data_IF_112957170393
#
_entry.id   IF_112957170393
#
_cell.length_a   1.000
_cell.length_b   1.000
_cell.length_c   1.000
_cell.angle_alpha   90.00
_cell.angle_beta   90.00
_cell.angle_gamma   90.00
#
_symmetry.space_group_name_H-M   'P 1'
#
loop_
_entity.id
_entity.type
_entity.pdbx_description
1 polymer ?
#
# COMPACT_ATOMS: atom_id res chain seq x y z
N UNK A 1 7.00 13.65 -6.68
CA UNK A 1 6.19 12.68 -5.79
C UNK A 1 5.62 13.05 -4.81
N UNK A 2 3.73 12.65 -4.81
CA UNK A 2 3.21 13.22 -4.46
C UNK A 2 3.42 13.16 -2.76
N UNK A 3 3.21 13.98 -1.68
CA UNK A 3 3.61 13.72 -0.22
C UNK A 3 2.35 12.31 -0.03
N UNK A 4 1.40 12.12 -0.63
CA UNK A 4 0.08 11.32 -0.39
C UNK A 4 1.32 9.88 -0.69
N UNK A 5 1.87 9.76 -1.40
CA UNK A 5 2.39 8.15 -2.05
C UNK A 5 3.47 7.67 -0.54
N UNK A 6 3.92 8.83 -0.13
CA UNK A 6 4.98 8.50 1.00
C UNK A 6 4.45 7.76 2.42
N UNK A 7 2.77 8.29 2.15
CA UNK A 7 2.48 8.55 3.62
C UNK A 7 1.52 6.17 3.13
N UNK A 8 1.16 6.66 1.96
CA UNK A 8 0.52 4.70 1.53
C UNK A 8 1.97 3.81 1.58
N UNK A 9 3.00 4.11 1.02
CA UNK A 9 3.99 3.34 1.88
C UNK A 9 4.49 2.96 2.85
N UNK A 10 4.84 4.37 3.50
CA UNK A 10 5.15 4.28 5.03
C UNK A 10 4.06 3.51 5.86
N UNK A 11 2.50 3.39 5.73
CA UNK A 11 1.67 2.85 6.29
C UNK A 11 2.07 1.72 6.14
N UNK A 12 2.17 1.13 4.54
CA UNK A 12 2.48 -0.50 4.40
C UNK A 12 3.90 -0.97 4.98
N UNK A 13 4.99 -0.13 4.86
CA UNK A 13 6.10 -0.89 5.46
C UNK A 13 5.70 -0.94 7.08
N UNK A 14 5.14 0.09 7.73
CA UNK A 14 4.92 -0.48 9.29
C UNK A 14 4.51 -1.97 9.79
N UNK A 15 3.06 -1.49 8.76
CA UNK A 15 2.18 -2.85 8.59
C UNK A 15 2.96 -4.25 8.25
N UNK A 16 4.31 -4.17 7.88
CA UNK A 16 4.82 -4.91 7.10
C UNK A 16 6.32 -5.41 8.24
N UNK A 17 7.24 -4.07 9.16
CA UNK A 17 7.85 -4.61 10.40
C UNK A 17 6.60 -5.15 11.12
N UNK A 18 5.65 -4.76 11.66
CA UNK A 18 4.68 -5.21 12.77
C UNK A 18 4.83 -6.99 12.55
N UNK A 19 4.05 -7.31 11.33
CA UNK A 19 4.25 -8.98 10.88
C UNK A 19 5.08 -9.45 11.00
N UNK A 20 6.27 -8.69 10.66
CA UNK A 20 7.83 -9.56 11.03
C UNK A 20 8.55 -10.03 11.85
N UNK A 21 8.16 -8.80 13.11
CA UNK A 21 8.46 -8.59 14.68
C UNK A 21 7.70 -9.92 15.27
N UNK A 22 6.42 -9.57 15.11
CA UNK A 22 5.51 -10.48 15.64
C UNK A 22 5.74 -12.01 15.11
N UNK A 23 6.02 -12.66 13.86
CA UNK A 23 6.22 -13.91 13.60
C UNK A 23 7.56 -14.15 14.18
N UNK A 24 9.08 -13.43 14.17
CA UNK A 24 9.69 -13.54 14.92
C UNK A 24 10.01 -13.66 16.96
N UNK A 25 8.62 -13.02 17.06
CA UNK A 25 9.16 -12.91 18.73
C UNK A 25 8.90 -14.03 19.56
N UNK A 26 8.25 -14.87 19.18
CA UNK A 26 8.00 -16.63 19.73
C UNK A 26 9.01 -17.46 19.85
N UNK A 27 9.88 -17.03 18.69
CA UNK A 27 10.90 -17.56 18.45
C UNK A 27 12.36 -17.32 19.91
N UNK A 28 12.40 -16.45 20.26
CA UNK A 28 12.55 -15.30 21.62
C UNK A 28 12.09 -15.82 23.09
N UNK A 29 10.55 -16.04 22.37
CA UNK A 29 9.65 -16.19 23.92
C UNK A 29 8.32 -16.96 23.14
N UNK A 30 8.70 -17.97 23.86
CA UNK A 30 7.92 -19.16 23.87
C UNK A 30 6.57 -19.02 24.79
N UNK A 31 6.89 -18.65 25.65
CA UNK A 31 5.38 -18.40 26.59
C UNK A 31 4.43 -17.60 26.72
N UNK A 32 4.82 -16.59 25.35
CA UNK A 32 3.67 -15.76 24.99
C UNK A 32 2.18 -16.38 24.40
N UNK A 33 1.48 -15.90 25.20
CA UNK A 33 -0.17 -15.94 24.62
C UNK A 33 -0.05 -15.55 23.30
N UNK A 34 -0.93 -16.47 22.77
CA UNK A 34 -1.60 -16.59 22.02
C UNK A 34 -2.61 -15.90 21.40
N UNK A 35 -3.58 -15.17 22.19
CA UNK A 35 -4.15 -13.79 22.09
C UNK A 35 -2.81 -12.65 21.57
N UNK A 36 -2.28 -12.42 22.36
CA UNK A 36 -1.09 -11.26 22.09
C UNK A 36 -0.42 -11.36 20.35
N UNK A 37 -0.15 -12.45 20.25
CA UNK A 37 0.38 -13.28 18.73
C UNK A 37 -0.81 -12.81 18.00
N UNK A 38 -1.84 -13.17 18.19
CA UNK A 38 -3.01 -13.10 16.86
C UNK A 38 -3.13 -11.60 17.20
N UNK A 39 -3.17 -10.74 17.70
CA UNK A 39 -3.71 -9.43 17.78
C UNK A 39 -2.68 -8.46 17.40
N UNK A 40 -1.42 -8.77 17.34
CA UNK A 40 -0.30 -8.65 16.54
C UNK A 40 -0.20 -8.67 15.26
N UNK A 41 -0.43 -10.04 14.44
CA UNK A 41 -1.12 -10.23 13.65
C UNK A 41 -2.11 -9.80 12.84
N UNK A 42 -3.05 -9.64 13.36
CA UNK A 42 -4.50 -8.73 13.08
C UNK A 42 -4.35 -7.60 12.55
N UNK A 43 -3.11 -6.85 13.83
CA UNK A 43 -3.45 -5.51 13.57
C UNK A 43 -1.96 -5.18 12.32
N UNK A 44 -1.38 -5.66 11.95
CA UNK A 44 0.06 -5.92 11.22
C UNK A 44 -0.87 -5.99 9.77
N UNK A 45 -1.73 -7.01 9.76
CA UNK A 45 -2.66 -7.43 8.36
C UNK A 45 -3.31 -6.00 8.01
N UNK A 46 -4.27 -5.51 8.98
CA UNK A 46 -5.06 -4.69 8.82
C UNK A 46 -4.40 -3.38 8.39
N UNK A 47 -3.12 -3.07 8.86
CA UNK A 47 -2.30 -1.64 8.20
C UNK A 47 -1.68 -2.08 6.80
N UNK A 48 -1.31 -3.37 6.74
CA UNK A 48 -1.27 -3.73 5.17
C UNK A 48 -2.22 -3.40 3.85
N UNK A 49 -3.24 -3.98 4.32
CA UNK A 49 -4.25 -4.18 3.22
C UNK A 49 -4.70 -2.25 3.03
N UNK A 50 -4.63 -1.45 4.41
CA UNK A 50 -5.14 0.15 4.43
C UNK A 50 -3.59 0.78 3.23
N UNK A 51 -3.09 0.27 3.69
CA UNK A 51 -1.61 0.70 2.81
C UNK A 51 -1.35 0.74 2.01
N UNK A 52 -1.79 -1.05 1.14
CA UNK A 52 -2.02 -1.31 0.18
C UNK A 52 -3.40 -0.86 -0.71
N UNK A 53 -4.81 -0.66 -0.09
CA UNK A 53 -5.37 0.43 -0.95
C UNK A 53 -5.41 1.85 -1.12
N UNK A 54 -4.34 2.32 -0.14
CA UNK A 54 -4.09 3.47 -0.48
C UNK A 54 -3.24 3.89 -1.86
N UNK A 55 -2.57 2.73 -2.01
CA UNK A 55 -1.15 2.92 -2.90
C UNK A 55 -2.13 2.88 -4.23
N UNK A 56 -2.80 1.71 -4.51
CA UNK A 56 -4.06 1.26 -5.64
C UNK A 56 -4.92 2.03 -6.08
N UNK A 57 -4.83 2.84 -4.80
CA UNK A 57 -6.27 4.35 -5.81
C UNK A 57 -5.40 5.41 -6.18
N UNK A 58 -4.33 5.52 -5.34
CA UNK A 58 -3.00 6.81 -6.02
C UNK A 58 -2.44 5.96 -7.64
N UNK A 59 -2.14 4.92 -7.60
CA UNK A 59 -1.79 4.56 -8.93
C UNK A 59 -3.11 4.65 -10.02
N UNK A 60 -4.02 4.31 -9.54
CA UNK A 60 -5.29 4.49 -10.45
C UNK A 60 -5.78 5.79 -10.97
N UNK A 61 -5.63 6.94 -9.78
CA UNK A 61 -5.88 7.90 -10.24
C UNK A 61 -4.68 8.78 -11.10
N UNK A 62 -3.44 8.07 -10.52
CA UNK A 62 -2.64 8.80 -11.92
C UNK A 62 -2.14 8.13 -13.24
N UNK A 63 -2.67 7.04 -13.35
CA UNK A 63 -3.39 6.34 -14.37
C UNK A 63 -4.65 6.69 -15.41
N UNK A 64 -5.14 6.92 -14.64
CA UNK A 64 -6.30 7.44 -15.31
C UNK A 64 -5.92 9.32 -15.48
N UNK A 65 -5.50 9.94 -15.19
CA UNK A 65 -5.50 11.43 -15.67
C UNK A 65 -3.80 11.09 -16.56
N UNK A 66 -3.02 10.15 -16.87
CA UNK A 66 -1.94 10.20 -17.96
C UNK A 66 -2.62 10.04 -18.92
N UNK A 67 -3.68 8.57 -18.73
CA UNK A 67 -4.91 7.97 -20.11
C UNK A 67 -5.41 9.48 -20.46
N UNK A 68 -6.40 10.32 -19.47
CA UNK A 68 -6.66 11.53 -19.91
C UNK A 68 -5.95 12.61 -20.53
N UNK A 69 -4.81 12.79 -20.32
CA UNK A 69 -3.74 14.03 -20.61
C UNK A 69 -3.32 12.87 -22.35
N UNK A 70 -2.83 11.48 -22.48
CA UNK A 70 -2.76 11.38 -23.72
C UNK A 70 -3.63 11.63 -25.02
N UNK A 71 -4.86 11.20 -24.22
CA UNK A 71 -6.41 11.60 -25.36
C UNK A 71 -6.17 12.74 -25.49
N UNK A 72 -5.84 14.02 -24.78
CA UNK A 72 -6.26 15.49 -25.02
C UNK A 72 -4.81 15.86 -25.83
N UNK A 73 -3.92 15.34 -25.70
CA UNK A 73 -2.47 15.91 -26.70
C UNK A 73 -3.02 15.02 -28.22
N UNK A 74 -3.59 13.84 -28.74
CA UNK A 74 -3.77 13.18 -29.53
C UNK A 74 -4.60 14.83 -30.62
N UNK A 75 -4.27 15.45 -30.83
CA UNK A 75 -4.87 16.64 -31.83
C UNK A 75 -5.62 15.82 -32.77
N UNK A 76 -7.00 16.39 -33.37
CA UNK A 76 -7.35 15.88 -34.42
C UNK A 76 -6.73 15.72 -35.62
N UNK A 77 -5.55 16.58 -35.64
CA UNK A 77 -4.96 17.25 -36.81
C UNK A 77 -3.94 15.57 -37.24
N UNK A 78 -3.62 14.97 -35.92
CA UNK A 78 -2.82 13.29 -36.69
C UNK A 78 -3.76 12.32 -36.70
N UNK A 79 -5.14 12.93 -36.63
CA UNK A 79 -6.46 11.61 -36.98
C UNK A 79 -6.57 12.03 -38.17
N UNK A 80 -6.57 12.74 -39.02
CA UNK A 80 -6.61 12.79 -40.41
C UNK A 80 -6.07 11.92 -41.30
N UNK A 81 -6.47 10.82 -41.67
CA UNK A 81 -5.35 10.17 -43.20
C UNK A 81 -4.74 11.13 -44.28
#
# INVERSE_FOLDING_TARGET
MKPTRWIGVGIFLVGMIVLCSYSVYPIYNPDVEDATMLLGVRIGTTLLIIGAVILIVEISVERYREYKKMKEEITEEDLRP
#
